data_IF_416837744702
#
_entry.id   IF_416837744702
#
_cell.length_a   1.000
_cell.length_b   1.000
_cell.length_c   1.000
_cell.angle_alpha   90.00
_cell.angle_beta   90.00
_cell.angle_gamma   90.00
#
_symmetry.space_group_name_H-M   'P 1'
#
loop_
_entity.id
_entity.type
_entity.pdbx_description
1 polymer ?
#
# COMPACT_ATOMS: atom_id res chain seq x y z
N UNK A 1 13.58 -19.07 3.52
CA UNK A 1 12.56 -17.91 2.59
C UNK A 1 13.80 -16.92 1.72
N UNK A 2 14.39 -17.08 1.15
CA UNK A 2 15.01 -16.36 0.34
C UNK A 2 14.47 -15.36 -0.08
N UNK A 3 14.37 -14.26 0.19
CA UNK A 3 13.94 -12.97 -0.63
C UNK A 3 14.46 -12.08 -1.74
N UNK A 4 13.41 -12.55 -2.71
CA UNK A 4 13.84 -11.51 -4.33
C UNK A 4 13.47 -9.98 -3.29
N UNK A 5 14.54 -8.94 -3.77
CA UNK A 5 14.22 -7.44 -3.97
C UNK A 5 15.01 -6.62 -5.33
N UNK A 6 14.55 -5.25 -5.43
CA UNK A 6 15.21 -4.57 -6.04
C UNK A 6 16.48 -3.71 -5.17
N UNK A 7 17.41 -3.36 -5.42
CA UNK A 7 18.13 -2.44 -5.05
C UNK A 7 18.57 -1.72 -5.55
N UNK A 8 18.08 -0.43 -5.62
CA UNK A 8 18.27 0.83 -6.54
C UNK A 8 19.12 1.94 -5.53
N UNK A 9 20.18 2.05 -6.31
CA UNK A 9 21.19 3.15 -5.88
C UNK A 9 21.02 4.18 -6.66
N UNK A 10 21.08 5.61 -5.86
CA UNK A 10 21.26 6.53 -6.83
C UNK A 10 22.29 6.76 -7.86
N UNK A 11 22.29 6.97 -8.91
CA UNK A 11 23.43 7.66 -9.95
C UNK A 11 24.07 8.92 -9.97
N UNK A 12 23.90 10.01 -9.27
CA UNK A 12 24.56 11.12 -9.11
C UNK A 12 23.70 11.60 -7.46
N UNK A 13 24.78 11.67 -6.96
CA UNK A 13 24.79 12.58 -5.46
C UNK A 13 25.55 14.01 -5.55
N UNK A 14 25.10 14.75 -5.21
CA UNK A 14 25.70 16.41 -5.26
C UNK A 14 26.55 15.92 -3.69
N UNK A 15 27.71 16.30 -4.29
CA UNK A 15 28.84 16.62 -2.94
C UNK A 15 28.13 17.17 -1.49
N UNK A 16 28.28 16.40 -0.31
CA UNK A 16 27.42 16.26 0.91
C UNK A 16 25.94 15.80 0.84
N UNK A 17 25.81 15.43 0.05
CA UNK A 17 23.93 14.76 -0.36
C UNK A 17 24.61 13.40 0.27
N UNK A 18 23.38 12.97 0.78
CA UNK A 18 23.52 11.42 1.16
C UNK A 18 22.22 10.89 0.48
N UNK A 19 21.81 9.92 -0.03
CA UNK A 19 20.87 8.89 -0.06
C UNK A 19 20.00 8.41 1.00
N UNK A 20 18.87 9.01 1.17
CA UNK A 20 17.63 8.34 2.31
C UNK A 20 17.18 6.87 2.14
N UNK A 21 17.38 5.84 2.94
CA UNK A 21 17.55 4.82 2.45
C UNK A 21 15.45 4.56 2.58
N UNK A 22 15.07 4.23 1.31
CA UNK A 22 13.29 4.15 1.49
C UNK A 22 12.83 2.12 1.36
N UNK A 23 12.75 2.41 2.11
CA UNK A 23 11.98 0.45 1.85
C UNK A 23 10.10 0.54 1.23
N UNK A 24 10.28 0.81 -0.26
CA UNK A 24 8.53 0.79 -0.73
C UNK A 24 7.93 -1.14 -0.72
N UNK A 25 6.67 -1.02 -0.58
CA UNK A 25 6.43 -2.03 -0.45
C UNK A 25 5.25 -2.54 -1.46
N UNK A 26 4.89 -3.49 -2.15
CA UNK A 26 4.12 -3.27 -2.79
C UNK A 26 2.73 -4.37 -2.06
N UNK A 27 1.83 -5.11 -3.35
CA UNK A 27 0.54 -5.47 -2.42
C UNK A 27 -0.04 -6.60 -3.82
N UNK A 28 -1.36 -7.15 -3.11
CA UNK A 28 -1.70 -7.89 -4.30
C UNK A 28 -2.96 -7.28 -5.09
N UNK A 29 -3.43 -7.45 -6.34
CA UNK A 29 -2.91 -8.78 -7.38
C UNK A 29 -1.46 -7.87 -7.77
N UNK A 30 -0.47 -7.09 -7.29
CA UNK A 30 0.54 -6.46 -7.61
C UNK A 30 1.76 -7.08 -7.46
N UNK A 31 2.87 -6.08 -7.94
CA UNK A 31 4.19 -6.93 -7.60
C UNK A 31 5.17 -5.57 -7.13
N UNK A 32 6.41 -6.18 -7.51
CA UNK A 32 7.69 -5.02 -7.57
C UNK A 32 7.58 -3.91 -8.56
N UNK A 33 7.15 -4.58 -10.12
CA UNK A 33 6.68 -3.81 -10.66
C UNK A 33 6.14 -2.96 -10.76
N UNK A 34 5.35 -2.61 -10.22
CA UNK A 34 4.64 -1.07 -10.09
C UNK A 34 5.20 -0.57 -9.44
N UNK A 35 6.51 -0.42 -9.33
CA UNK A 35 7.05 0.52 -8.64
C UNK A 35 8.53 1.00 -9.37
N UNK A 36 8.37 0.64 -11.01
CA UNK A 36 9.12 1.10 -11.80
C UNK A 36 9.03 2.34 -12.13
N UNK A 37 8.22 2.71 -12.26
CA UNK A 37 7.84 4.28 -13.11
C UNK A 37 8.20 4.99 -12.20
N UNK A 38 8.18 4.70 -10.24
CA UNK A 38 8.40 5.95 -9.89
C UNK A 38 9.47 5.88 -9.06
N UNK A 39 10.43 4.73 -9.50
CA UNK A 39 11.81 4.61 -9.02
C UNK A 39 13.03 5.73 -9.51
N UNK A 40 12.66 5.88 -10.66
CA UNK A 40 13.69 7.22 -11.51
C UNK A 40 13.07 8.60 -10.72
N UNK A 41 11.93 8.68 -10.17
CA UNK A 41 11.47 9.89 -9.93
C UNK A 41 12.25 10.15 -8.41
N UNK A 42 12.55 8.57 -7.81
CA UNK A 42 12.80 9.21 -5.98
C UNK A 42 14.29 8.90 -5.85
N UNK A 43 15.10 8.39 -7.36
CA UNK A 43 16.42 8.33 -7.18
C UNK A 43 17.39 9.20 -7.99
N UNK A 44 16.47 10.26 -8.52
CA UNK A 44 16.66 11.18 -9.45
C UNK A 44 15.68 12.32 -9.24
N UNK A 45 15.11 13.34 -8.35
CA UNK A 45 14.61 14.22 -8.59
C UNK A 45 14.71 15.22 -9.24
N UNK A 46 15.63 15.57 -9.34
CA UNK A 46 16.07 17.06 -10.08
C UNK A 46 15.94 16.93 -11.94
N UNK A 47 16.19 15.83 -11.98
CA UNK A 47 16.27 15.18 -13.33
C UNK A 47 15.20 15.11 -14.26
N UNK A 48 14.05 14.73 -13.24
CA UNK A 48 12.94 14.19 -13.54
C UNK A 48 11.54 15.33 -12.73
N UNK A 49 12.35 16.98 -12.65
CA UNK A 49 11.48 18.12 -12.97
C UNK A 49 10.73 18.01 -11.33
N UNK A 50 10.97 17.16 -10.33
CA UNK A 50 10.18 17.28 -8.92
C UNK A 50 11.24 18.20 -7.61
N UNK A 51 10.59 19.19 -7.31
CA UNK A 51 10.79 19.58 -6.13
C UNK A 51 11.45 19.13 -4.70
N UNK A 52 12.58 18.99 -4.53
CA UNK A 52 12.73 18.63 -3.04
C UNK A 52 14.71 17.83 -3.40
N UNK A 53 15.38 18.36 -2.42
CA UNK A 53 16.78 17.90 -1.94
C UNK A 53 17.09 16.74 -1.36
N UNK A 54 15.99 16.19 -1.58
CA UNK A 54 15.82 14.61 -0.93
C UNK A 54 16.08 12.96 -2.51
N UNK A 55 16.98 12.54 -2.16
CA UNK A 55 17.33 11.69 -3.07
C UNK A 55 17.34 10.18 -2.13
N UNK A 56 16.64 9.27 -2.79
CA UNK A 56 16.32 7.72 -2.22
C UNK A 56 17.05 6.82 -2.88
N UNK A 57 17.81 5.86 -1.45
CA UNK A 57 18.47 4.29 -1.77
C UNK A 57 17.41 3.33 -1.44
N UNK A 58 16.61 3.40 -2.82
CA UNK A 58 15.57 2.32 -2.40
C UNK A 58 15.63 0.80 -2.35
N UNK A 59 14.88 -0.05 -2.08
CA UNK A 59 14.78 -1.11 -1.66
C UNK A 59 13.18 -1.65 -1.34
N UNK A 60 12.94 -2.34 -2.77
CA UNK A 60 11.69 -2.99 -3.12
C UNK A 60 11.58 -4.51 -2.92
N UNK A 61 11.27 -5.13 -2.30
CA UNK A 61 11.30 -6.16 -1.51
C UNK A 61 10.19 -7.05 -2.32
N UNK A 62 9.77 -8.32 -2.88
CA UNK A 62 8.77 -9.13 -3.00
C UNK A 62 8.33 -9.76 -1.96
N UNK A 63 7.37 -9.52 -1.91
CA UNK A 63 6.94 -10.69 -0.75
C UNK A 63 6.63 -11.67 -0.56
N UNK A 64 7.23 -12.37 0.80
CA UNK A 64 7.20 -13.78 0.95
C UNK A 64 6.11 -14.72 0.24
N UNK A 65 5.74 -15.07 -0.77
CA UNK A 65 4.97 -16.23 -1.46
C UNK A 65 4.55 -15.30 -2.79
N UNK A 66 5.45 -13.94 -3.20
CA UNK A 66 5.16 -13.34 -4.52
C UNK A 66 6.01 -13.40 -5.27
N UNK A 67 5.99 -13.36 -6.46
CA UNK A 67 6.65 -12.80 -7.75
C UNK A 67 8.00 -14.12 -6.84
N UNK A 68 9.37 -13.60 -7.24
CA UNK A 68 10.15 -14.46 -7.03
C UNK A 68 11.01 -14.78 -5.38
N UNK A 69 10.16 -14.04 -4.39
CA UNK A 69 10.46 -14.28 -3.10
C UNK A 69 9.97 -15.72 -2.96
N UNK A 70 10.58 -16.45 -2.11
CA UNK A 70 10.39 -18.43 -1.84
C UNK A 70 9.10 -17.95 -1.23
N UNK A 71 8.17 -18.82 -1.19
CA UNK A 71 7.22 -18.95 -0.34
C UNK A 71 7.09 -19.55 0.82
N UNK A 72 6.45 -19.29 1.86
CA UNK A 72 6.79 -19.75 3.19
C UNK A 72 6.21 -21.03 3.42
N UNK A 73 7.07 -21.77 4.29
CA UNK A 73 7.25 -23.43 3.56
C UNK A 73 6.25 -23.65 5.72
N UNK A 74 5.36 -23.01 6.24
CA UNK A 74 4.37 -23.56 7.34
C UNK A 74 3.19 -22.28 7.46
N UNK A 75 2.31 -22.35 8.02
CA UNK A 75 1.05 -21.92 8.14
C UNK A 75 1.84 -20.88 9.32
N UNK A 76 0.78 -19.65 9.40
CA UNK A 76 1.07 -18.49 10.15
C UNK A 76 1.77 -17.40 9.80
N UNK A 77 1.85 -17.46 8.24
CA UNK A 77 2.94 -16.68 7.79
C UNK A 77 1.83 -15.39 7.50
N UNK A 78 1.78 -14.44 8.40
CA UNK A 78 0.95 -13.32 7.97
C UNK A 78 2.04 -11.77 7.62
N UNK A 79 1.36 -10.65 7.87
CA UNK A 79 1.86 -9.11 7.36
C UNK A 79 3.43 -9.10 8.82
N UNK A 80 2.83 -9.06 10.11
CA UNK A 80 4.00 -9.57 10.89
C UNK A 80 5.28 -10.25 10.29
N UNK A 81 5.08 -11.25 10.13
CA UNK A 81 6.41 -12.03 9.70
C UNK A 81 6.70 -11.20 8.87
N UNK A 82 5.90 -11.27 7.83
CA UNK A 82 6.54 -10.11 6.61
C UNK A 82 7.52 -9.01 7.05
N UNK A 83 6.81 -8.23 7.56
CA UNK A 83 7.24 -7.26 8.79
C UNK A 83 8.85 -7.48 9.05
N UNK A 84 8.97 -8.55 10.21
CA UNK A 84 10.23 -8.72 10.56
C UNK A 84 11.16 -9.80 9.36
N UNK A 85 11.09 -9.81 8.42
CA UNK A 85 11.58 -10.19 7.29
C UNK A 85 11.91 -9.33 6.83
N UNK A 86 11.49 -8.14 6.23
CA UNK A 86 11.79 -7.00 5.51
C UNK A 86 12.99 -5.89 6.86
N UNK A 87 12.12 -6.02 8.12
CA UNK A 87 13.38 -5.63 9.15
C UNK A 87 14.31 -5.94 8.62
N UNK A 88 15.09 -7.57 8.93
CA UNK A 88 16.46 -8.09 8.70
C UNK A 88 16.82 -7.72 7.70
N UNK A 89 16.15 -7.25 6.52
CA UNK A 89 16.71 -7.16 5.42
C UNK A 89 17.32 -6.05 5.63
N UNK A 90 16.90 -5.22 6.14
CA UNK A 90 16.95 -3.52 5.63
C UNK A 90 18.52 -3.52 6.75
N UNK A 91 18.33 -3.98 8.27
CA UNK A 91 19.19 -4.30 8.50
C UNK A 91 21.04 -5.13 8.22
N UNK A 92 20.26 -6.13 7.60
CA UNK A 92 21.48 -6.65 6.35
C UNK A 92 22.13 -6.21 5.45
N UNK A 93 21.27 -4.96 4.76
CA UNK A 93 21.65 -3.91 3.71
C UNK A 93 22.67 -3.10 4.40
N UNK A 94 22.51 -3.06 5.79
CA UNK A 94 23.45 -1.92 6.43
C UNK A 94 22.37 -0.65 6.99
N UNK A 95 21.23 -0.48 6.29
CA UNK A 95 20.28 0.64 6.98
C UNK A 95 19.51 0.52 8.34
N UNK A 96 20.20 1.59 9.10
CA UNK A 96 20.01 1.08 10.89
C UNK A 96 18.94 2.16 10.87
N UNK A 97 18.94 3.39 9.88
CA UNK A 97 17.21 4.43 9.78
C UNK A 97 17.40 4.50 8.07
N UNK A 98 15.58 4.17 8.02
CA UNK A 98 15.13 3.83 7.19
C UNK A 98 13.77 4.16 6.95
N UNK A 99 13.15 4.92 5.58
CA UNK A 99 11.61 5.34 5.51
C UNK A 99 11.17 4.19 4.67
N UNK A 100 9.58 3.95 5.16
CA UNK A 100 8.91 3.12 4.61
C UNK A 100 7.98 3.48 3.66
N UNK A 101 7.41 3.24 2.81
CA UNK A 101 5.95 3.48 1.90
C UNK A 101 5.66 2.23 1.47
N UNK A 102 4.18 2.08 1.17
CA UNK A 102 3.20 1.19 0.98
C UNK A 102 2.00 1.00 0.86
N UNK A 103 1.37 0.72 -0.18
CA UNK A 103 -0.04 0.74 -0.33
C UNK A 103 -0.70 -0.81 -0.06
N UNK A 104 -1.72 -1.36 0.27
CA UNK A 104 -2.24 -2.55 -0.02
C UNK A 104 -1.85 -3.56 1.00
N UNK A 105 -1.10 -4.53 1.06
CA UNK A 105 -0.39 -5.61 2.39
C UNK A 105 0.75 -4.51 2.30
N UNK A 106 1.26 -3.84 1.20
CA UNK A 106 2.49 -3.22 1.83
C UNK A 106 2.25 -2.02 2.83
N UNK A 107 0.91 -1.60 2.70
CA UNK A 107 0.56 -0.89 4.24
C UNK A 107 0.32 -1.14 5.02
N UNK A 108 0.17 -2.66 5.21
CA UNK A 108 0.12 -3.44 6.81
C UNK A 108 1.27 -3.59 7.33
N UNK A 109 1.68 -4.54 6.11
CA UNK A 109 3.58 -5.08 7.07
C UNK A 109 4.27 -3.77 7.10
N UNK A 110 4.70 -2.56 6.31
CA UNK A 110 5.23 -1.47 6.82
C UNK A 110 5.00 -0.31 8.04
N UNK A 111 3.40 -0.34 8.07
CA UNK A 111 2.44 -0.26 9.52
C UNK A 111 2.91 -1.43 11.06
N UNK A 112 3.05 -2.62 10.19
CA UNK A 112 3.78 -3.46 11.49
C UNK A 112 5.02 -3.32 12.12
N UNK A 113 6.04 -3.29 10.83
CA UNK A 113 7.12 -2.63 10.51
C UNK A 113 7.83 -1.28 11.77
N UNK A 114 6.87 -0.49 11.56
CA UNK A 114 7.21 0.93 12.20
C UNK A 114 6.49 0.55 13.73
N UNK A 115 5.68 -0.42 14.14
CA UNK A 115 5.88 -0.68 15.66
C UNK A 115 6.22 -1.52 16.17
N UNK A 116 7.19 -2.15 15.64
CA UNK A 116 8.13 -3.40 16.32
C UNK A 116 9.80 -2.63 16.14
N UNK A 117 9.77 -1.82 14.99
CA UNK A 117 11.04 -1.53 15.30
C UNK A 117 11.16 0.34 14.79
N UNK A 118 10.26 1.06 16.00
CA UNK A 118 10.27 2.68 15.75
C UNK A 118 11.38 3.27 15.99
N UNK A 119 12.57 2.77 16.48
CA UNK A 119 13.94 3.28 16.70
C UNK A 119 14.47 3.66 15.08
N UNK A 120 14.46 2.38 13.72
CA UNK A 120 15.14 2.35 12.84
C UNK A 120 13.89 3.02 11.98
N UNK A 121 12.93 3.70 12.14
CA UNK A 121 12.54 3.92 11.06
C UNK A 121 11.88 5.56 11.30
N UNK A 122 12.40 6.12 10.49
CA UNK A 122 12.53 7.58 10.49
C UNK A 122 10.97 8.24 9.87
N UNK A 123 10.36 7.40 9.11
CA UNK A 123 9.00 7.67 9.23
C UNK A 123 8.28 6.69 8.16
N UNK A 124 6.57 7.13 8.09
CA UNK A 124 6.17 5.83 7.21
C UNK A 124 5.02 6.55 6.46
N UNK A 125 5.11 6.78 4.77
CA UNK A 125 4.22 7.01 4.31
C UNK A 125 3.40 6.11 3.90
N UNK A 126 2.03 6.48 3.24
CA UNK A 126 0.89 5.24 3.29
C UNK A 126 -0.12 5.79 2.19
N UNK A 127 -0.62 4.75 1.04
CA UNK A 127 -1.01 5.16 0.26
C UNK A 127 -2.65 4.93 0.43
N UNK A 128 -2.90 3.96 1.65
CA UNK A 128 -4.23 3.28 2.08
C UNK A 128 -4.06 3.27 3.22
N UNK A 129 -4.73 3.54 4.17
CA UNK A 129 -5.04 3.12 5.62
C UNK A 129 -6.14 2.15 5.84
N UNK A 130 -5.47 0.78 6.54
CA UNK A 130 -6.49 -0.20 7.15
C UNK A 130 -6.79 0.11 8.56
N UNK A 131 -8.16 0.52 8.97
CA UNK A 131 -8.65 0.26 10.55
C UNK A 131 -8.97 -0.95 10.47
N UNK A 132 -9.17 -1.91 11.57
CA UNK A 132 -9.50 -2.84 12.10
C UNK A 132 -10.36 -2.94 13.60
N UNK A 133 -10.42 -1.73 13.84
CA UNK A 133 -11.53 -1.32 15.35
C UNK A 133 -12.00 -0.38 15.09
N UNK A 134 -13.61 -0.22 15.16
CA UNK A 134 -14.66 0.67 14.92
C UNK A 134 -15.11 1.31 16.39
N UNK A 135 -14.09 2.17 16.86
CA UNK A 135 -15.19 2.72 18.38
C UNK A 135 -16.15 4.24 18.27
N UNK A 136 -17.15 4.05 19.40
CA UNK A 136 -17.86 4.72 19.91
C UNK A 136 -18.04 5.85 18.90
N UNK A 137 -16.85 6.72 18.48
CA UNK A 137 -16.86 8.43 18.56
C UNK A 137 -17.10 7.79 16.87
N UNK A 138 -16.54 7.01 16.36
CA UNK A 138 -16.65 6.84 14.80
C UNK A 138 -18.07 6.04 14.47
N UNK A 139 -18.56 5.32 15.19
CA UNK A 139 -20.11 5.01 15.22
C UNK A 139 -20.96 5.99 14.50
N UNK A 140 -20.68 6.60 15.62
CA UNK A 140 -21.50 7.92 15.77
C UNK A 140 -21.27 8.67 14.78
N UNK A 141 -20.10 9.14 13.99
CA UNK A 141 -19.55 9.77 12.85
C UNK A 141 -20.07 9.17 11.37
N UNK A 142 -20.21 7.97 11.83
CA UNK A 142 -21.22 7.44 10.36
C UNK A 142 -22.78 7.59 10.62
N UNK A 143 -22.91 8.07 11.54
CA UNK A 143 -25.07 8.20 11.64
C UNK A 143 -24.96 9.49 11.44
N UNK A 144 -23.76 11.03 11.92
CA UNK A 144 -24.63 12.53 12.04
C UNK A 144 -23.35 12.86 11.43
N UNK A 145 -22.33 12.19 10.81
CA UNK A 145 -20.51 13.19 10.44
C UNK A 145 -21.55 13.56 8.72
N UNK A 146 -22.49 12.98 8.06
CA UNK A 146 -23.09 13.94 6.82
C UNK A 146 -23.58 15.51 7.28
N UNK A 147 -24.20 15.21 8.49
CA UNK A 147 -25.14 16.64 8.91
C UNK A 147 -24.07 17.90 9.58
N UNK A 148 -23.00 16.66 10.62
CA UNK A 148 -22.02 18.05 11.80
C UNK A 148 -20.40 17.34 11.35
N UNK A 149 -20.33 17.44 9.93
CA UNK A 149 -18.83 16.97 9.74
C UNK A 149 -17.62 17.57 10.74
N UNK A 150 -17.78 18.96 11.01
CA UNK A 150 -16.96 19.46 11.54
C UNK A 150 -16.70 18.98 13.21
N UNK A 151 -18.02 18.39 13.32
CA UNK A 151 -17.93 17.23 14.84
C UNK A 151 -16.92 16.41 15.17
N UNK A 152 -17.07 15.43 13.78
CA UNK A 152 -15.93 14.45 13.55
C UNK A 152 -14.87 14.38 13.16
N UNK A 153 -14.64 16.51 12.74
CA UNK A 153 -12.92 16.75 12.18
C UNK A 153 -12.85 15.83 10.81
N UNK A 154 -14.42 15.78 10.16
CA UNK A 154 -14.15 15.55 8.56
C UNK A 154 -13.97 16.60 7.55
N UNK A 155 -13.70 16.70 6.79
CA UNK A 155 -13.10 17.57 5.70
C UNK A 155 -14.29 17.62 4.45
N UNK A 156 -14.29 18.49 3.60
CA UNK A 156 -15.42 18.21 2.41
C UNK A 156 -15.35 16.81 1.64
N UNK A 157 -14.07 16.86 1.70
CA UNK A 157 -13.65 15.88 0.79
C UNK A 157 -13.98 14.36 1.61
N UNK A 158 -13.83 14.11 2.78
CA UNK A 158 -14.20 12.87 3.45
C UNK A 158 -15.61 12.14 3.69
N UNK A 159 -16.84 13.72 3.42
CA UNK A 159 -18.05 13.86 3.28
C UNK A 159 -18.29 12.97 1.94
N UNK A 160 -17.64 13.57 1.03
CA UNK A 160 -17.73 13.63 -0.28
C UNK A 160 -17.54 11.83 -0.50
N UNK A 161 -16.24 11.18 0.14
CA UNK A 161 -15.49 10.14 -0.69
C UNK A 161 -16.68 8.83 0.65
N UNK A 162 -17.02 9.16 1.81
CA UNK A 162 -17.92 8.15 2.82
C UNK A 162 -19.55 8.42 2.47
N UNK A 163 -19.86 9.45 1.88
CA UNK A 163 -21.50 9.37 1.82
C UNK A 163 -22.58 9.43 1.09
N UNK A 164 -23.41 8.90 0.85
CA UNK A 164 -24.24 7.86 1.82
C UNK A 164 -23.03 6.55 2.22
N UNK A 165 -22.99 6.49 3.61
CA UNK A 165 -22.21 5.08 3.74
C UNK A 165 -22.72 4.44 3.52
N UNK A 166 -23.67 3.86 3.67
CA UNK A 166 -24.15 2.25 3.15
C UNK A 166 -24.19 1.60 2.08
N UNK A 167 -24.31 2.65 0.72
CA UNK A 167 -23.92 2.81 -0.24
C UNK A 167 -22.72 2.65 -0.89
N UNK A 168 -21.62 3.81 -0.93
CA UNK A 168 -20.31 4.07 -0.82
C UNK A 168 -19.25 2.94 -0.24
N UNK A 169 -19.84 2.91 1.23
CA UNK A 169 -18.92 2.06 2.10
C UNK A 169 -19.05 0.36 1.94
N UNK A 170 -20.40 0.18 2.56
CA UNK A 170 -21.09 -1.20 2.99
C UNK A 170 -21.38 -2.00 1.68
N UNK A 171 -21.94 -1.53 1.00
CA UNK A 171 -22.87 -2.31 -0.37
C UNK A 171 -21.25 -2.22 -1.46
N UNK A 172 -20.82 -1.33 -1.57
CA UNK A 172 -19.47 -1.42 -2.42
C UNK A 172 -18.26 -2.62 -1.83
N UNK A 173 -18.14 -2.70 -0.16
CA UNK A 173 -17.15 -3.65 0.44
C UNK A 173 -17.90 -4.96 0.10
N UNK A 174 -19.35 -5.14 -0.35
CA UNK A 174 -19.77 -6.16 -0.14
C UNK A 174 -20.02 -6.89 -1.69
N UNK A 175 -19.92 -6.19 -2.57
CA UNK A 175 -19.57 -6.44 -4.41
C UNK A 175 -18.11 -6.39 -4.24
N UNK A 176 -17.33 -5.72 -3.79
CA UNK A 176 -15.81 -6.17 -3.87
C UNK A 176 -15.05 -6.85 -3.42
N UNK A 177 -15.56 -7.62 -2.49
CA UNK A 177 -14.93 -8.37 -1.61
C UNK A 177 -14.87 -10.20 -1.72
N UNK A 178 -15.40 -10.46 -2.79
CA UNK A 178 -15.99 -11.60 -3.09
C UNK A 178 -14.43 -12.74 -3.29
N UNK A 179 -13.53 -11.90 -3.96
CA UNK A 179 -12.34 -12.19 -4.14
C UNK A 179 -11.34 -12.50 -2.81
N UNK A 180 -11.68 -11.31 -1.53
CA UNK A 180 -10.86 -11.32 -0.39
C UNK A 180 -11.34 -13.15 0.07
N UNK A 181 -12.68 -13.19 -0.06
CA UNK A 181 -13.46 -14.04 1.24
C UNK A 181 -13.12 -15.29 0.86
N UNK A 182 -13.03 -15.57 -0.85
CA UNK A 182 -12.38 -17.21 -1.07
C UNK A 182 -10.92 -17.30 -1.06
N UNK A 183 -10.23 -16.21 -1.07
CA UNK A 183 -8.41 -16.20 -0.53
C UNK A 183 -8.32 -16.67 0.88
N UNK A 184 -9.53 -16.09 1.45
CA UNK A 184 -9.26 -15.86 2.90
C UNK A 184 -9.57 -17.26 3.54
N UNK A 185 -10.38 -18.16 3.16
CA UNK A 185 -10.98 -19.45 3.12
C UNK A 185 -10.41 -20.41 2.39
N UNK A 186 -10.37 -20.85 0.98
CA UNK A 186 -10.19 -21.66 0.41
C UNK A 186 -8.81 -21.07 -0.91
N UNK A 187 -7.66 -20.66 -0.15
CA UNK A 187 -6.98 -20.07 -1.56
C UNK A 187 -6.28 -20.93 -2.31
N UNK A 188 -5.44 -22.64 -1.79
CA UNK A 188 -5.50 -23.21 -2.79
C UNK A 188 -6.52 -23.48 -3.69
N UNK A 189 -7.49 -23.72 -3.39
CA UNK A 189 -8.89 -23.98 -4.76
C UNK A 189 -8.79 -23.06 -5.77
N UNK A 190 -8.65 -22.20 -5.12
CA UNK A 190 -9.36 -20.98 -6.19
C UNK A 190 -7.66 -20.46 -7.06
N UNK A 191 -6.29 -20.84 -6.20
CA UNK A 191 -5.23 -20.85 -6.52
C UNK A 191 -4.44 -21.53 -8.09
N UNK A 192 -5.12 -22.79 -7.13
CA UNK A 192 -4.75 -24.06 -8.48
C UNK A 192 -5.38 -23.52 -9.68
N UNK A 193 -6.72 -23.48 -9.23
CA UNK A 193 -7.14 -22.75 -11.24
C UNK A 193 -6.92 -21.93 -11.75
N UNK A 194 -6.45 -20.68 -10.79
CA UNK A 194 -5.80 -19.49 -11.38
C UNK A 194 -4.04 -20.01 -11.72
N UNK A 195 -3.56 -20.74 -11.77
CA UNK A 195 -2.02 -21.45 -11.91
C UNK A 195 -2.74 -22.11 -13.30
N UNK A 196 -3.13 -22.96 -13.44
CA UNK A 196 -3.63 -23.92 -14.34
C UNK A 196 -4.22 -23.23 -15.79
N UNK A 197 -4.67 -22.03 -15.94
CA UNK A 197 -5.15 -21.13 -16.73
C UNK A 197 -4.98 -20.00 -16.90
N UNK A 198 -3.52 -19.65 -17.64
CA UNK A 198 -2.51 -17.98 -18.16
C UNK A 198 -4.19 -16.75 -18.28
N UNK A 199 -5.47 -17.28 -19.43
CA UNK A 199 -6.54 -16.46 -19.30
C UNK A 199 -7.55 -16.39 -17.81
N UNK A 200 -7.30 -17.19 -16.92
CA UNK A 200 -8.07 -17.45 -15.72
C UNK A 200 -7.88 -16.20 -14.58
N UNK A 201 -6.26 -16.44 -14.88
CA UNK A 201 -5.22 -15.54 -14.36
C UNK A 201 -5.17 -13.83 -14.77
N UNK A 202 -5.08 -14.23 -15.82
CA UNK A 202 -5.00 -12.63 -16.28
C UNK A 202 -6.70 -12.08 -16.16
N UNK A 203 -7.67 -12.73 -16.28
CA UNK A 203 -9.03 -11.76 -16.09
C UNK A 203 -9.18 -11.60 -14.82
N UNK A 204 -8.77 -12.81 -13.89
CA UNK A 204 -8.81 -12.13 -12.00
C UNK A 204 -7.79 -11.50 -11.65
N UNK A 205 -6.62 -11.16 -12.04
CA UNK A 205 -5.85 -9.51 -11.32
C UNK A 205 -5.94 -8.40 -12.56
N UNK A 206 -7.14 -8.88 -14.12
CA UNK A 206 -7.27 -7.48 -15.20
C UNK A 206 -8.27 -7.10 -14.81
N UNK A 207 -9.59 -7.52 -13.54
CA UNK A 207 -10.55 -7.18 -12.91
C UNK A 207 -10.50 -6.27 -11.71
N UNK A 208 -9.26 -6.25 -11.37
CA UNK A 208 -8.48 -5.12 -10.05
C UNK A 208 -8.34 -4.04 -10.66
N UNK A 209 -7.20 -4.22 -11.56
CA UNK A 209 -6.46 -3.13 -12.44
C UNK A 209 -7.81 -2.22 -13.05
N UNK A 210 -8.92 -3.03 -13.27
CA UNK A 210 -10.10 -2.51 -13.71
C UNK A 210 -10.37 -1.26 -12.51
N UNK A 211 -11.20 -2.13 -11.94
CA UNK A 211 -12.04 -1.72 -11.04
C UNK A 211 -11.57 -0.53 -9.63
N UNK A 212 -10.21 -0.79 -9.56
CA UNK A 212 -9.53 -0.43 -8.38
C UNK A 212 -8.84 0.94 -8.67
N UNK A 213 -8.51 1.39 -10.23
CA UNK A 213 -8.16 2.47 -10.88
C UNK A 213 -9.54 3.75 -10.83
N UNK A 214 -10.46 3.06 -11.43
CA UNK A 214 -11.67 4.05 -11.40
C UNK A 214 -12.82 3.56 -11.35
N UNK A 215 -13.88 2.99 -10.57
CA UNK A 215 -15.28 2.08 -10.25
C UNK A 215 -15.99 2.57 -11.22
N UNK A 216 -15.65 3.43 -12.26
CA UNK A 216 -16.80 3.91 -12.90
C UNK A 216 -16.14 2.88 -14.76
N UNK A 217 -15.34 2.08 -14.07
CA UNK A 217 -14.74 1.40 -15.82
C UNK A 217 -15.47 0.14 -16.06
N UNK A 218 -16.16 -0.39 -14.46
CA UNK A 218 -16.61 -1.70 -14.85
C UNK A 218 -17.71 -1.50 -15.96
N UNK A 219 -18.42 -0.07 -15.97
CA UNK A 219 -19.48 -0.13 -17.02
C UNK A 219 -18.88 0.39 -18.44
N UNK A 220 -17.36 -0.05 -18.61
CA UNK A 220 -16.58 -0.10 -19.84
C UNK A 220 -16.80 -1.32 -20.73
N UNK A 221 -16.81 -1.66 -21.92
CA UNK A 221 -17.22 -3.01 -22.46
C UNK A 221 -15.56 -3.59 -22.76
N UNK A 222 -14.39 -2.58 -22.57
CA UNK A 222 -13.00 -3.22 -22.42
C UNK A 222 -12.38 -3.11 -21.13
N UNK A 223 -13.42 -2.67 -19.76
CA UNK A 223 -12.96 -2.32 -18.41
C UNK A 223 -11.95 -1.26 -18.59
N UNK A 224 -11.42 -0.18 -18.88
CA UNK A 224 -11.12 0.63 -19.30
C UNK A 224 -9.38 0.45 -19.01
N UNK A 225 -9.06 -0.96 -19.05
CA UNK A 225 -7.73 -1.30 -18.78
C UNK A 225 -6.88 -0.14 -19.89
N UNK A 226 -6.65 0.13 -20.76
CA UNK A 226 -5.55 0.65 -21.18
C UNK A 226 -5.64 2.25 -21.14
N UNK A 227 -6.14 2.96 -20.17
CA UNK A 227 -6.80 4.46 -19.83
C UNK A 227 -5.66 5.18 -19.43
N UNK A 228 -4.92 3.88 -18.51
CA UNK A 228 -4.49 4.24 -17.31
C UNK A 228 -2.86 3.39 -17.32
N UNK A 229 -2.98 2.29 -17.66
CA UNK A 229 -1.43 1.03 -18.19
C UNK A 229 -1.25 0.91 -19.67
N UNK A 230 -0.75 0.73 -19.98
CA UNK A 230 -0.04 0.16 -21.70
C UNK A 230 -1.03 -1.75 -21.51
N UNK A 231 -0.46 -2.15 -22.37
CA UNK A 231 -1.40 -3.63 -22.32
C UNK A 231 0.53 -4.35 -21.56
N UNK A 232 1.44 -4.12 -22.22
CA UNK A 232 2.71 -4.29 -21.52
C UNK A 232 3.04 -4.12 -20.26
N UNK A 233 2.46 -3.02 -19.55
CA UNK A 233 2.76 -3.01 -18.55
C UNK A 233 1.28 -3.79 -17.51
N UNK A 234 0.01 -4.26 -18.12
CA UNK A 234 -0.57 -5.33 -17.19
C UNK A 234 -0.10 -6.81 -17.48
N UNK A 235 0.50 -6.79 -18.63
CA UNK A 235 0.96 -8.32 -19.09
C UNK A 235 2.32 -8.47 -18.24
N UNK A 236 3.21 -7.52 -18.35
CA UNK A 236 4.16 -7.68 -17.24
C UNK A 236 3.99 -8.34 -16.27
N UNK A 237 2.68 -7.33 -15.25
CA UNK A 237 2.48 -7.97 -13.57
C UNK A 237 2.33 -8.67 -13.97
N UNK A 238 0.97 -9.73 -14.73
CA UNK A 238 0.48 -10.90 -14.92
C UNK A 238 1.99 -12.15 -15.02
N UNK A 239 2.87 -11.74 -15.95
CA UNK A 239 4.03 -12.57 -16.24
C UNK A 239 4.41 -12.82 -15.13
N UNK A 240 4.89 -11.88 -14.28
CA UNK A 240 5.67 -12.11 -13.01
C UNK A 240 4.77 -13.29 -11.87
N UNK A 241 3.32 -13.46 -11.74
CA UNK A 241 2.64 -14.29 -11.42
C UNK A 241 2.75 -15.59 -11.50
N UNK A 242 2.24 -15.66 -13.39
CA UNK A 242 2.59 -16.71 -14.51
C UNK A 242 4.16 -16.85 -13.89
N UNK A 243 5.06 -16.96 -14.86
CA UNK A 243 6.64 -17.19 -15.11
C UNK A 243 7.09 -18.01 -13.40
N UNK A 244 6.36 -17.28 -12.46
CA UNK A 244 7.24 -17.54 -10.87
C UNK A 244 6.02 -18.47 -10.51
N UNK A 245 5.12 -18.76 -10.85
CA UNK A 245 3.82 -19.99 -10.50
C UNK A 245 2.93 -19.22 -8.47
N UNK A 246 3.13 -18.24 -8.36
CA UNK A 246 3.53 -17.67 -7.10
C UNK A 246 2.42 -17.08 -6.74
N UNK A 247 0.89 -17.62 -7.65
CA UNK A 247 -0.50 -17.16 -7.37
C UNK A 247 -1.05 -17.86 -6.05
N UNK A 248 -0.76 -19.40 -5.96
CA UNK A 248 -1.14 -19.80 -4.98
C UNK A 248 -0.56 -19.20 -3.52
N UNK A 249 0.66 -19.21 -3.57
CA UNK A 249 1.33 -19.12 -2.65
C UNK A 249 0.87 -17.10 -2.16
N UNK A 250 0.78 -16.93 -2.96
CA UNK A 250 0.31 -14.85 -2.99
C UNK A 250 -1.02 -15.06 -2.01
N UNK A 251 -2.22 -15.66 -2.65
CA UNK A 251 -2.97 -15.59 -1.92
C UNK A 251 -3.46 -16.45 -0.85
N UNK A 252 -2.78 -17.23 -0.48
CA UNK A 252 -2.27 -17.79 1.04
C UNK A 252 -2.60 -16.57 2.03
N UNK A 253 -1.32 -15.80 1.54
CA UNK A 253 -1.36 -14.41 2.76
C UNK A 253 -2.83 -14.00 3.13
N UNK A 254 -4.04 -13.84 2.53
CA UNK A 254 -5.37 -13.88 2.74
C UNK A 254 -6.07 -14.80 4.03
N UNK A 255 -5.37 -15.90 3.39
CA UNK A 255 -5.86 -16.94 4.62
C UNK A 255 -5.08 -16.77 6.03
N UNK A 256 -3.99 -16.05 5.85
CA UNK A 256 -3.16 -16.14 7.31
C UNK A 256 -3.51 -14.60 7.92
N UNK A 257 -3.61 -13.55 7.26
CA UNK A 257 -4.56 -12.51 7.67
C UNK A 257 -5.41 -12.68 8.37
N UNK A 258 -6.65 -12.97 6.85
CA UNK A 258 -8.00 -12.51 7.61
C UNK A 258 -8.72 -13.80 8.21
N UNK A 259 -8.39 -15.40 8.01
CA UNK A 259 -8.74 -16.09 8.25
C UNK A 259 -9.20 -16.41 10.00
N UNK A 260 -8.39 -15.90 10.47
CA UNK A 260 -8.47 -15.67 12.16
C UNK A 260 -9.52 -14.72 12.77
N UNK A 261 -10.22 -13.53 11.41
CA UNK A 261 -11.20 -12.58 12.20
C UNK A 261 -10.25 -10.85 12.08
N UNK A 262 -10.99 -10.25 11.72
CA UNK A 262 -10.25 -8.90 11.56
C UNK A 262 -10.31 -8.60 12.91
N UNK A 263 -9.40 -7.79 13.28
CA UNK A 263 -9.20 -7.10 14.59
C UNK A 263 -9.05 -7.96 16.04
N UNK A 264 -8.57 -9.79 15.87
CA UNK A 264 -8.39 -10.32 16.50
C UNK A 264 -6.53 -10.23 17.04
N UNK A 265 -5.74 -9.80 16.34
CA UNK A 265 -4.62 -10.29 16.34
C UNK A 265 -3.84 -8.53 17.69
N UNK A 266 -3.23 -9.01 18.23
CA UNK A 266 -3.04 -7.96 19.45
C UNK A 266 -2.08 -6.48 19.04
N UNK A 267 -1.31 -6.99 17.66
CA UNK A 267 -0.65 -5.59 16.84
C UNK A 267 -1.91 -4.99 16.29
N UNK A 268 -2.91 -5.56 15.91
CA UNK A 268 -3.87 -4.41 14.86
C UNK A 268 -4.35 -2.83 15.64
N UNK A 269 -3.91 -3.49 17.30
CA UNK A 269 -4.31 -2.68 18.07
C UNK A 269 -3.42 -2.18 18.82
N UNK A 270 -1.67 -1.68 18.51
CA UNK A 270 -0.90 -1.03 18.60
C UNK A 270 -0.73 0.77 17.75
N UNK A 271 -0.27 1.37 18.72
CA UNK A 271 -0.42 2.52 18.16
C UNK A 271 0.72 2.77 17.43
N UNK A 272 0.66 3.09 16.36
CA UNK A 272 2.06 4.24 15.31
C UNK A 272 2.84 5.26 15.81
N UNK A 273 3.72 5.04 16.57
CA UNK A 273 4.36 6.43 16.85
C UNK A 273 5.01 7.40 15.85
N UNK A 274 5.79 6.75 15.22
CA UNK A 274 6.32 7.30 13.57
C UNK A 274 6.05 8.25 13.29
N UNK A 275 6.67 9.18 12.60
CA UNK A 275 5.86 10.53 11.68
C UNK A 275 5.34 9.58 10.83
N UNK A 276 4.20 9.75 10.47
CA UNK A 276 3.56 9.28 9.31
C UNK A 276 2.96 9.98 8.16
N UNK A 277 2.90 10.10 7.08
CA UNK A 277 2.35 11.14 6.06
C UNK A 277 1.20 9.43 5.09
N UNK A 278 0.28 10.51 5.18
CA UNK A 278 -1.12 9.69 4.01
C UNK A 278 -1.73 10.64 2.79
N UNK A 279 -1.59 9.59 1.66
CA UNK A 279 -1.80 10.41 0.49
C UNK A 279 -3.25 9.63 0.43
N UNK A 280 -3.87 10.40 0.28
CA UNK A 280 -5.63 10.06 0.13
C UNK A 280 -5.87 9.97 -1.52
N UNK A 281 -5.93 8.86 -2.28
CA UNK A 281 -6.42 8.96 -3.57
C UNK A 281 -7.88 8.64 -3.38
N UNK A 282 -8.69 9.68 -5.12
CA UNK A 282 -9.99 9.50 -4.76
C UNK A 282 -10.73 8.32 -5.25
N UNK A 283 -9.77 6.98 -5.91
CA UNK A 283 -10.51 6.18 -6.16
C UNK A 283 -10.23 4.76 -5.49
N UNK A 284 -9.63 5.21 -4.29
CA UNK A 284 -9.41 4.13 -3.45
C UNK A 284 -10.65 3.40 -2.78
N UNK A 285 -9.69 2.11 -2.15
CA UNK A 285 -10.96 1.21 -2.37
C UNK A 285 -12.10 1.68 -1.22
N UNK A 286 -11.21 2.14 -0.21
CA UNK A 286 -11.66 2.73 1.16
C UNK A 286 -11.14 4.01 1.61
N UNK A 287 -12.03 4.72 2.07
CA UNK A 287 -11.58 6.31 2.95
C UNK A 287 -11.56 6.26 4.01
N UNK A 288 -10.33 6.82 4.64
CA UNK A 288 -10.31 6.58 6.10
C UNK A 288 -9.87 7.92 6.37
N UNK A 289 -10.68 9.07 7.09
CA UNK A 289 -10.39 10.35 7.37
C UNK A 289 -9.11 10.18 8.33
N UNK A 290 -8.95 11.85 8.43
CA UNK A 290 -7.63 12.10 9.70
C UNK A 290 -8.00 11.35 10.65
N UNK A 291 -9.13 12.24 11.61
CA UNK A 291 -9.62 11.41 12.59
C UNK A 291 -9.88 10.41 13.09
N UNK A 292 -9.74 9.46 11.81
CA UNK A 292 -9.73 8.09 12.46
C UNK A 292 -8.58 7.52 12.20
N UNK A 293 -8.07 7.63 11.42
CA UNK A 293 -6.80 7.39 11.49
C UNK A 293 -5.66 7.92 12.43
N UNK A 294 -6.07 8.82 13.20
CA UNK A 294 -5.13 9.68 14.35
C UNK A 294 -5.47 8.56 15.57
N UNK A 295 -6.34 7.29 16.00
CA UNK A 295 -6.32 6.52 16.48
C UNK A 295 -5.17 5.46 16.26
N UNK A 296 -4.74 4.98 15.05
CA UNK A 296 -3.94 4.07 14.93
C UNK A 296 -2.10 4.83 14.44
N UNK A 297 -1.91 5.98 14.11
CA UNK A 297 -1.36 6.77 13.76
C UNK A 297 -1.40 7.65 14.31
N UNK A 298 -0.69 8.25 15.74
CA UNK A 298 -0.53 8.86 16.72
C UNK A 298 -0.25 10.47 16.06
N UNK A 299 1.03 10.01 15.03
CA UNK A 299 1.97 11.31 14.55
C UNK A 299 1.87 11.54 13.02
N UNK A 300 0.87 12.24 13.15
CA UNK A 300 0.29 12.23 11.32
C UNK A 300 0.32 13.47 10.94
N UNK A 301 1.73 13.44 10.41
CA UNK A 301 2.62 14.89 9.95
C UNK A 301 1.79 15.92 7.91
N UNK A 302 2.10 14.59 7.61
CA UNK A 302 0.81 15.25 6.52
C UNK A 302 0.06 13.93 5.97
N UNK A 303 -1.53 14.84 5.62
CA UNK A 303 -2.36 14.22 5.22
C UNK A 303 -3.29 14.67 3.73
N UNK A 304 -3.28 14.07 2.31
CA UNK A 304 -3.19 14.79 1.39
C UNK A 304 -4.18 14.10 0.48
N UNK A 305 -5.42 15.07 0.10
CA UNK A 305 -6.17 14.48 -0.67
C UNK A 305 -5.32 14.93 -2.32
N UNK A 306 -5.51 13.62 -3.03
CA UNK A 306 -4.98 13.59 -4.33
C UNK A 306 -6.07 13.91 -5.51
N UNK A 307 -5.71 14.74 -6.60
CA UNK A 307 -6.43 15.67 -7.45
C UNK A 307 -7.18 14.23 -8.15
N UNK A 308 -6.55 13.09 -8.55
CA UNK A 308 -7.01 11.23 -8.97
C UNK A 308 -5.86 10.02 -8.74
N UNK A 309 -6.07 9.35 -9.04
CA UNK A 309 -5.37 8.27 -9.13
C UNK A 309 -6.67 7.29 -7.98
N UNK A 310 -6.32 6.10 -8.26
CA UNK A 310 -6.98 5.14 -7.16
C UNK A 310 -5.76 4.08 -6.43
N UNK A 311 -6.08 2.52 -6.75
CA UNK A 311 -5.41 1.49 -5.50
C UNK A 311 -3.53 1.72 -5.70
N UNK A 312 -3.58 1.48 -7.46
CA UNK A 312 -2.05 1.69 -7.91
C UNK A 312 -1.43 2.56 -7.48
N UNK A 313 -1.55 3.78 -6.94
CA UNK A 313 -0.72 4.87 -7.41
C UNK A 313 0.62 4.99 -7.38
N UNK A 314 1.34 3.90 -7.08
CA UNK A 314 3.09 4.04 -7.86
C UNK A 314 2.84 3.51 -9.34
N UNK A 315 1.85 2.74 -9.54
CA UNK A 315 1.68 2.62 -11.02
C UNK A 315 0.95 3.46 -12.17
N UNK A 316 -0.32 3.98 -11.63
CA UNK A 316 -0.67 4.42 -12.17
C UNK A 316 -0.75 6.52 -12.44
N UNK A 317 -0.23 6.94 -10.91
CA UNK A 317 0.51 8.50 -10.96
C UNK A 317 1.70 8.53 -10.16
N UNK A 318 2.99 7.84 -10.84
CA UNK A 318 4.04 8.26 -10.17
C UNK A 318 4.59 8.93 -9.75
N UNK A 319 4.41 10.54 -10.26
CA UNK A 319 4.72 11.75 -10.37
C UNK A 319 4.26 12.21 -8.90
N UNK A 320 2.50 12.27 -8.84
CA UNK A 320 1.92 12.78 -7.69
C UNK A 320 2.14 12.12 -6.46
N UNK A 321 2.34 10.75 -6.62
CA UNK A 321 2.94 10.07 -5.35
C UNK A 321 4.04 10.60 -4.97
N UNK A 322 5.22 10.43 -5.94
CA UNK A 322 6.58 10.83 -5.52
C UNK A 322 6.66 12.40 -4.82
N UNK A 323 5.88 13.00 -5.85
CA UNK A 323 5.69 14.61 -4.49
C UNK A 323 5.45 14.57 -3.50
N UNK A 324 4.30 13.74 -3.47
CA UNK A 324 3.58 13.82 -1.97
C UNK A 324 4.94 13.03 -1.05
N UNK A 325 5.58 12.19 -1.38
CA UNK A 325 6.81 11.25 -0.77
C UNK A 325 7.59 12.02 -0.23
N UNK A 326 8.40 13.44 -0.57
CA UNK A 326 9.49 14.04 -1.27
C UNK A 326 8.96 15.15 -0.18
N UNK A 327 7.50 15.72 -0.59
CA UNK A 327 7.00 16.60 1.07
C UNK A 327 7.26 16.25 2.10
N UNK A 328 6.35 14.69 2.29
CA UNK A 328 6.60 14.27 3.83
C UNK A 328 7.88 14.18 4.34
N UNK A 329 8.56 13.59 3.27
CA UNK A 329 10.14 13.28 3.86
C UNK A 329 10.85 14.97 4.15
N UNK A 330 10.71 16.13 4.14
CA UNK A 330 10.85 17.41 3.91
C UNK A 330 10.32 17.64 5.26
N UNK A 331 9.22 17.94 5.67
CA UNK A 331 8.51 17.93 6.86
C UNK A 331 9.27 16.98 7.76
N UNK A 332 9.37 16.00 8.00
CA UNK A 332 9.69 14.86 8.75
C UNK A 332 11.70 15.19 9.15
N UNK A 333 12.38 15.73 8.03
CA UNK A 333 13.81 16.32 8.23
C UNK A 333 13.76 17.37 8.94
N UNK A 334 13.03 18.58 8.34
CA UNK A 334 12.73 19.29 9.24
C UNK A 334 12.11 19.79 10.70
N UNK A 335 11.41 18.72 10.94
CA UNK A 335 10.99 18.66 12.77
C UNK A 335 12.42 17.87 12.99
N UNK A 336 13.01 17.32 12.50
CA UNK A 336 14.29 16.95 13.21
C UNK A 336 15.31 17.73 13.77
N UNK A 337 15.49 19.18 13.17
CA UNK A 337 16.27 19.82 12.82
C UNK A 337 16.25 21.09 14.31
N UNK A 338 14.92 21.00 14.72
CA UNK A 338 14.31 21.78 15.97
C UNK A 338 14.45 21.35 17.19
N UNK A 339 14.41 19.87 17.37
CA UNK A 339 15.29 19.15 18.69
C UNK A 339 16.28 19.40 18.98
#
# INVERSE_FOLDING_TARGET
IDVHFLHIKPLHLSEGQSAKPLLMIHGWPGSVFELYKIIPLLTDSVNHGLSGDHIFEMVCPSIPGFGFSEAPHKKGFNTMCAARIFYKLMLKLGFHKFYIQGGDYGSLIGTNLAQIAPRHVKGIHLNIVVLTTIGFKQLLSILLGQYFPGLFGFQAEDVQLIFPFKEKVLCKLLRESGYVHIQATKPDTVGCALNDSPVGLAAYILDKFSTWTDPSFQNLEDGGLEKKFTLDDLLTNIMIYWASGCVVSSVRLYKEVFGKGIGTEKHEKFPVEVPTGIAVFPNELFHIPRSWAQQKYVNIVSYNFMPRGGHFAAFEEPEILAADILQFVDKVEKASFIQ
#
